data_IF_202223112494
#
_entry.id   IF_202223112494
#
_cell.length_a   1.000
_cell.length_b   1.000
_cell.length_c   1.000
_cell.angle_alpha   90.00
_cell.angle_beta   90.00
_cell.angle_gamma   90.00
#
_symmetry.space_group_name_H-M   'P 1'
#
loop_
_entity.id
_entity.type
_entity.pdbx_description
1 polymer ?
#
# COMPACT_ATOMS: atom_id res chain seq x y z
N UNK A 1 27.70 -5.81 5.75
CA UNK A 1 26.70 -7.10 5.30
C UNK A 1 24.77 -6.56 5.67
N UNK A 2 24.54 -5.92 4.79
CA UNK A 2 23.35 -5.50 5.06
C UNK A 2 22.49 -6.51 5.19
N UNK A 3 21.98 -7.35 6.11
CA UNK A 3 21.09 -8.66 6.07
C UNK A 3 19.83 -7.54 5.63
N UNK A 4 19.38 -7.91 4.80
CA UNK A 4 17.79 -7.46 4.24
C UNK A 4 17.07 -8.35 5.08
N UNK A 5 16.05 -7.65 5.86
CA UNK A 5 14.98 -7.74 6.50
C UNK A 5 13.96 -7.09 5.92
N UNK A 6 12.88 -7.86 5.17
CA UNK A 6 11.57 -7.98 4.72
C UNK A 6 10.37 -7.22 5.68
N UNK A 7 10.95 -7.31 6.70
CA UNK A 7 9.96 -6.70 8.04
C UNK A 7 10.54 -5.11 8.34
N UNK A 8 11.67 -4.83 8.17
CA UNK A 8 11.76 -3.43 8.28
C UNK A 8 11.98 -2.78 6.96
N UNK A 9 11.84 -3.16 6.19
CA UNK A 9 11.58 -2.50 4.52
C UNK A 9 9.81 -2.89 4.32
N UNK A 10 9.26 -3.58 4.89
CA UNK A 10 7.56 -3.26 4.86
C UNK A 10 7.19 -2.45 6.09
N UNK A 11 8.00 -1.66 7.46
CA UNK A 11 7.64 -0.80 8.60
C UNK A 11 8.09 0.62 8.00
N UNK A 12 9.56 0.47 6.85
CA UNK A 12 9.89 1.65 6.21
C UNK A 12 8.83 2.33 5.56
N UNK A 13 8.65 1.32 4.26
CA UNK A 13 7.50 1.74 3.36
C UNK A 13 5.88 2.18 4.14
N UNK A 14 5.47 1.61 5.18
CA UNK A 14 4.44 1.98 6.13
C UNK A 14 4.62 3.58 6.22
N UNK A 15 6.13 3.64 7.08
CA UNK A 15 5.96 5.03 7.68
C UNK A 15 5.63 5.98 6.16
N UNK A 16 6.73 5.98 5.79
CA UNK A 16 6.93 6.48 4.45
C UNK A 16 5.72 6.55 3.76
N UNK A 17 4.68 5.89 3.64
CA UNK A 17 3.36 5.82 2.71
C UNK A 17 2.81 7.09 3.63
N UNK A 18 2.68 6.75 4.67
CA UNK A 18 1.49 7.58 5.91
C UNK A 18 2.45 9.01 5.79
N UNK A 19 3.69 9.49 5.34
CA UNK A 19 4.34 10.69 5.94
C UNK A 19 3.60 11.24 4.62
N UNK A 20 3.99 10.86 3.56
CA UNK A 20 2.96 11.16 1.77
C UNK A 20 1.91 11.61 1.78
N UNK A 21 0.76 10.47 2.81
CA UNK A 21 -0.44 11.03 2.90
C UNK A 21 -0.83 11.98 4.20
N UNK A 22 -0.16 11.99 5.19
CA UNK A 22 -0.09 13.41 6.17
C UNK A 22 0.60 14.80 5.63
N UNK A 23 1.75 14.75 5.00
CA UNK A 23 1.82 15.91 3.88
C UNK A 23 0.82 16.77 3.13
N UNK A 24 1.66 17.89 3.34
CA UNK A 24 0.55 19.39 2.92
C UNK A 24 0.78 20.07 1.53
N UNK A 25 0.26 19.86 0.86
CA UNK A 25 -0.61 18.88 0.33
C UNK A 25 -0.25 17.81 0.41
N UNK A 26 -1.41 16.47 0.50
CA UNK A 26 -0.97 14.72 0.16
C UNK A 26 -0.12 15.05 -0.85
N UNK A 27 0.70 13.90 -0.61
CA UNK A 27 0.81 13.07 -2.15
C UNK A 27 0.70 11.59 -2.11
N UNK A 28 -0.40 11.71 -2.35
CA UNK A 28 -1.88 10.24 -2.73
C UNK A 28 -0.59 9.56 -3.77
N UNK A 29 0.28 9.96 -4.95
CA UNK A 29 0.88 9.47 -5.63
C UNK A 29 2.03 8.54 -5.00
N UNK A 30 2.72 9.27 -4.25
CA UNK A 30 3.99 8.18 -3.65
C UNK A 30 3.44 7.80 -2.57
N UNK A 31 2.42 8.00 -1.99
CA UNK A 31 1.77 7.12 -0.71
C UNK A 31 0.94 5.59 -1.71
N UNK A 32 0.70 5.89 -2.45
CA UNK A 32 0.42 4.57 -3.54
C UNK A 32 1.73 3.50 -3.92
N UNK A 33 2.57 4.67 -4.87
CA UNK A 33 3.49 3.60 -4.82
C UNK A 33 4.35 3.01 -3.24
N UNK A 34 4.63 3.83 -2.42
CA UNK A 34 4.86 2.47 -1.18
C UNK A 34 3.92 1.73 -0.85
N UNK A 35 2.86 1.61 -1.05
CA UNK A 35 1.81 0.81 -0.49
C UNK A 35 2.33 -0.63 -1.75
N UNK A 36 2.44 -0.10 -3.17
CA UNK A 36 2.78 -0.78 -4.09
C UNK A 36 4.05 -1.85 -3.87
N UNK A 37 4.83 -1.25 -3.41
CA UNK A 37 6.58 -1.74 -2.92
C UNK A 37 6.31 -2.70 -1.86
N UNK A 38 5.21 -2.73 -0.77
CA UNK A 38 4.93 -3.34 -0.19
C UNK A 38 4.28 -5.02 -0.82
N UNK A 39 3.25 -4.86 -1.44
CA UNK A 39 2.64 -6.13 -2.62
C UNK A 39 3.78 -7.02 -2.78
N UNK A 40 4.56 -6.12 -3.76
CA UNK A 40 5.73 -5.99 -4.65
C UNK A 40 6.98 -7.24 -3.80
N UNK A 41 7.46 -6.58 -2.20
CA UNK A 41 7.89 -7.28 -1.42
C UNK A 41 7.48 -8.93 -0.93
N UNK A 42 6.86 -8.99 -1.37
CA UNK A 42 6.10 -10.57 -1.15
C UNK A 42 6.19 -11.12 0.21
N UNK A 43 5.70 -10.16 1.36
CA UNK A 43 5.99 -10.61 2.48
C UNK A 43 5.03 -11.43 3.09
N UNK A 44 5.81 -12.64 3.44
CA UNK A 44 5.21 -13.74 4.14
C UNK A 44 4.05 -14.43 4.97
N UNK A 45 3.23 -12.77 5.28
CA UNK A 45 1.56 -12.72 5.76
C UNK A 45 1.15 -12.37 4.81
N UNK A 46 -0.28 -13.09 4.41
CA UNK A 46 -1.19 -12.66 3.24
C UNK A 46 -2.20 -11.89 4.27
N UNK A 47 -2.78 -11.72 5.32
CA UNK A 47 -3.17 -10.54 5.96
C UNK A 47 -2.56 -8.88 5.35
N UNK A 48 -1.15 -9.06 5.43
CA UNK A 48 -0.69 -7.70 5.12
C UNK A 48 -0.82 -7.33 3.95
N UNK A 49 -1.29 -8.52 2.87
CA UNK A 49 -1.26 -7.74 1.48
C UNK A 49 -2.45 -7.69 1.57
N UNK A 50 -3.62 -8.37 2.12
CA UNK A 50 -4.86 -7.63 1.55
C UNK A 50 -4.75 -6.90 2.28
N UNK A 51 -4.74 -6.25 3.64
CA UNK A 51 -4.77 -4.69 4.22
C UNK A 51 -3.59 -3.44 3.06
N UNK A 52 -2.94 -3.82 2.71
CA UNK A 52 -2.06 -2.90 1.71
C UNK A 52 -3.19 -3.24 0.40
N UNK A 53 -3.59 -3.67 0.18
CA UNK A 53 -4.75 -3.86 -1.24
C UNK A 53 -6.14 -3.08 -0.59
N UNK A 54 -6.36 -2.92 0.42
CA UNK A 54 -7.65 -2.32 0.89
C UNK A 54 -6.85 -0.75 0.92
N UNK A 55 -6.32 -0.52 1.61
CA UNK A 55 -5.48 0.58 1.60
C UNK A 55 -5.37 1.35 0.24
N UNK A 56 -4.85 0.89 -0.63
CA UNK A 56 -4.89 1.30 -1.82
C UNK A 56 -6.08 1.64 -2.77
N UNK A 57 -7.04 0.64 -2.34
CA UNK A 57 -8.18 1.08 -2.63
C UNK A 57 -9.08 1.82 -2.20
N UNK A 58 -8.70 2.16 -0.73
CA UNK A 58 -9.66 3.52 -0.55
C UNK A 58 -9.46 4.45 -0.80
N UNK A 59 -7.75 5.02 -0.30
CA UNK A 59 -7.16 6.17 -1.02
C UNK A 59 -7.44 6.28 -2.94
N UNK A 60 -7.51 5.69 -3.67
CA UNK A 60 -7.99 5.62 -5.28
C UNK A 60 -9.36 6.28 -5.07
N UNK A 61 -9.95 5.77 -4.35
CA UNK A 61 -11.60 6.09 -4.13
C UNK A 61 -11.89 7.36 -3.84
N UNK A 62 -10.64 7.69 -2.55
CA UNK A 62 -10.95 8.91 -1.69
C UNK A 62 -10.69 10.61 -2.78
N UNK A 63 -9.29 9.79 -3.47
CA UNK A 63 -8.20 10.75 -3.75
C UNK A 63 -7.88 10.91 -5.54
N UNK A 64 -8.72 9.92 -6.03
CA UNK A 64 -8.58 9.42 -7.57
C UNK A 64 -9.64 9.37 -8.69
N UNK A 65 -9.41 9.69 -9.73
CA UNK A 65 -10.37 9.62 -10.69
C UNK A 65 -10.34 8.14 -11.29
N UNK A 66 -9.62 6.91 -10.86
CA UNK A 66 -9.25 6.01 -11.22
C UNK A 66 -10.28 4.88 -10.39
N UNK A 67 -11.02 4.72 -10.68
CA UNK A 67 -12.63 4.12 -10.02
C UNK A 67 -11.79 2.44 -10.34
N UNK A 68 -11.45 1.99 -11.34
CA UNK A 68 -11.10 1.06 -12.10
C UNK A 68 -10.09 0.22 -11.47
N UNK A 69 -8.69 1.12 -11.17
CA UNK A 69 -7.96 0.52 -10.59
C UNK A 69 -8.46 0.08 -8.68
N UNK A 70 -9.15 1.00 -8.44
CA UNK A 70 -10.01 1.11 -6.88
C UNK A 70 -10.41 0.06 -6.92
N UNK A 71 -11.23 -0.43 -7.78
CA UNK A 71 -11.90 -2.33 -7.81
C UNK A 71 -10.88 -3.00 -7.78
N UNK A 72 -10.18 -3.02 -8.71
CA UNK A 72 -9.19 -4.17 -8.60
C UNK A 72 -8.68 -4.17 -7.14
N UNK A 73 -8.35 -3.30 -6.75
CA UNK A 73 -7.42 -3.81 -5.18
C UNK A 73 -8.22 -4.17 -4.22
N UNK A 74 -9.36 -3.50 -4.35
CA UNK A 74 -10.69 -4.12 -3.45
C UNK A 74 -10.64 -5.02 -3.44
N UNK A 75 -11.10 -5.93 -4.63
CA UNK A 75 -11.03 -7.15 -5.03
C UNK A 75 -10.25 -8.09 -4.65
N UNK A 76 -9.14 -7.50 -4.91
CA UNK A 76 -7.86 -8.63 -4.35
C UNK A 76 -7.50 -8.73 -3.22
N UNK A 77 -7.96 -7.45 -2.48
CA UNK A 77 -7.82 -7.41 -0.60
C UNK A 77 -9.05 -8.79 0.06
N UNK A 78 -10.09 -8.51 -0.73
CA UNK A 78 -11.62 -9.78 -0.24
C UNK A 78 -10.84 -10.83 -0.63
N UNK A 79 -10.09 -11.41 -2.03
CA UNK A 79 -9.86 -12.32 -2.29
C UNK A 79 -8.23 -13.15 -1.19
N UNK A 80 -7.81 -12.54 -0.35
CA UNK A 80 -6.86 -12.92 0.29
C UNK A 80 -7.45 -12.90 1.54
N UNK A 81 -8.85 -12.86 2.38
CA UNK A 81 -9.03 -12.86 3.67
C UNK A 81 -9.39 -14.08 3.45
#
# INVERSE_FOLDING_TARGET
>A
MNSYNPENAYLTLVSLAEEFRTQKPPDIRNCVQCLTAIINLRVPYPAIEAKTHLQIGSLLLEHSNNLELAKVHLKKAVSLL
#
